data_IF_804718199392
#
_entry.id   IF_804718199392
#
_cell.length_a   1.000
_cell.length_b   1.000
_cell.length_c   1.000
_cell.angle_alpha   90.00
_cell.angle_beta   90.00
_cell.angle_gamma   90.00
#
_symmetry.space_group_name_H-M   'P 1'
#
loop_
_entity.id
_entity.type
_entity.pdbx_description
1 polymer ?
#
# COMPACT_ATOMS: atom_id res chain seq x y z
N UNK A 1 -8.59 -3.40 20.62
CA UNK A 1 -8.16 -2.06 21.06
C UNK A 1 -6.62 -2.06 20.91
N UNK A 2 -6.16 -2.93 21.46
CA UNK A 2 -4.19 -3.33 20.92
C UNK A 2 -3.59 -2.63 20.46
N UNK A 3 -4.14 -3.63 19.12
CA UNK A 3 -3.20 -2.76 17.85
C UNK A 3 -3.44 -1.30 17.45
N UNK A 4 -4.11 -0.87 17.94
CA UNK A 4 -3.95 0.49 17.98
C UNK A 4 -3.24 1.16 18.34
N UNK A 5 -3.05 0.85 19.72
CA UNK A 5 -2.15 1.45 20.65
C UNK A 5 -0.61 1.14 20.32
N UNK A 6 -0.42 -0.28 19.92
CA UNK A 6 0.78 -0.37 19.27
C UNK A 6 1.09 0.46 17.83
N UNK A 7 0.49 0.23 17.06
CA UNK A 7 0.27 1.33 16.00
C UNK A 7 1.16 2.62 16.19
N UNK A 8 0.06 3.26 16.68
CA UNK A 8 0.33 4.56 17.46
C UNK A 8 1.76 4.51 17.81
N UNK A 9 2.09 3.76 18.90
CA UNK A 9 3.64 3.60 19.49
C UNK A 9 4.75 3.59 18.76
N UNK A 10 4.38 2.39 17.64
CA UNK A 10 5.46 2.46 16.60
C UNK A 10 5.72 3.56 15.91
N UNK A 11 4.58 4.62 15.62
CA UNK A 11 4.49 5.86 15.01
C UNK A 11 5.22 6.94 15.75
N UNK A 12 4.77 6.99 17.12
CA UNK A 12 5.61 8.02 17.78
C UNK A 12 6.67 7.92 17.50
N UNK A 13 7.48 6.51 18.40
CA UNK A 13 8.67 6.35 18.48
C UNK A 13 9.62 6.05 17.11
N UNK A 14 8.79 5.91 16.60
CA UNK A 14 10.12 5.33 14.70
C UNK A 14 10.09 6.52 14.10
N UNK A 15 9.01 7.48 14.22
CA UNK A 15 8.96 8.85 13.22
C UNK A 15 10.08 9.49 13.25
N UNK A 16 10.54 10.21 14.11
CA UNK A 16 12.06 10.47 14.31
C UNK A 16 12.92 9.91 13.36
N UNK A 17 13.18 9.01 13.69
CA UNK A 17 14.62 7.76 13.00
C UNK A 17 14.33 7.62 11.68
N UNK A 18 12.70 7.99 11.23
CA UNK A 18 12.22 7.20 10.26
C UNK A 18 12.34 8.33 9.13
N UNK A 19 11.98 9.77 9.69
CA UNK A 19 12.33 11.33 9.03
C UNK A 19 13.95 11.26 8.87
N UNK A 20 14.28 11.00 9.56
CA UNK A 20 16.26 11.20 9.52
C UNK A 20 16.74 10.54 8.50
N UNK A 21 16.60 9.00 8.59
CA UNK A 21 16.82 8.01 7.79
C UNK A 21 16.40 8.25 6.24
N UNK A 22 15.26 8.60 5.86
CA UNK A 22 14.62 8.11 4.44
C UNK A 22 14.49 9.65 4.02
N UNK A 23 14.02 10.52 5.17
CA UNK A 23 14.35 12.08 4.62
C UNK A 23 12.95 12.37 3.60
N UNK A 24 11.53 11.54 4.14
CA UNK A 24 10.43 11.61 2.91
C UNK A 24 9.92 12.53 2.21
N UNK A 25 9.79 12.30 1.05
CA UNK A 25 8.77 13.66 0.06
C UNK A 25 8.18 13.10 -0.42
N UNK A 26 6.40 13.68 0.03
CA UNK A 26 5.33 12.95 -0.43
C UNK A 26 4.79 14.01 -1.61
N UNK A 27 4.40 13.71 -2.98
CA UNK A 27 4.00 14.13 -3.95
C UNK A 27 2.37 13.68 -3.63
N UNK A 28 1.45 14.11 -4.89
CA UNK A 28 -0.12 13.72 -5.11
C UNK A 28 -0.02 13.84 -6.46
N UNK A 29 -1.20 13.30 -7.20
CA UNK A 29 -1.68 13.21 -8.73
C UNK A 29 -2.26 14.30 -8.39
N UNK A 30 -3.71 14.36 -7.20
CA UNK A 30 -4.41 15.42 -7.24
C UNK A 30 -4.84 15.47 -5.28
N UNK A 31 -3.87 16.76 -5.31
CA UNK A 31 -3.77 16.53 -3.49
C UNK A 31 -5.68 17.01 -2.86
N UNK A 32 -6.32 17.70 -3.67
CA UNK A 32 -7.66 18.03 -3.66
C UNK A 32 -8.14 16.71 -3.37
N UNK A 33 -8.48 15.75 -4.45
CA UNK A 33 -8.87 14.56 -4.55
C UNK A 33 -8.85 13.34 -3.16
N UNK A 34 -6.97 13.33 -3.27
CA UNK A 34 -7.02 12.47 -2.02
C UNK A 34 -5.29 13.47 -1.13
N UNK A 35 -5.76 13.00 -0.09
CA UNK A 35 -4.20 14.07 1.00
C UNK A 35 -3.78 12.56 1.84
N UNK A 36 -2.98 12.68 2.58
CA UNK A 36 -2.64 11.47 3.35
C UNK A 36 -3.49 11.37 4.34
N UNK A 37 -4.60 12.17 4.11
CA UNK A 37 -5.82 12.07 5.48
C UNK A 37 -6.77 11.12 4.90
N UNK A 38 -6.58 9.74 4.80
CA UNK A 38 -8.12 9.30 4.76
C UNK A 38 -9.38 8.99 5.61
N UNK A 39 -10.37 9.39 4.67
CA UNK A 39 -11.72 9.31 5.16
C UNK A 39 -12.41 8.06 5.19
N UNK A 40 -12.81 7.18 6.41
CA UNK A 40 -13.69 6.02 5.95
C UNK A 40 -12.90 5.08 5.69
N UNK A 41 -13.72 3.83 5.51
CA UNK A 41 -12.97 2.63 4.81
C UNK A 41 -11.85 3.19 3.39
N UNK A 42 -11.27 2.26 3.15
CA UNK A 42 -10.15 2.44 2.02
C UNK A 42 -9.36 1.34 2.39
N UNK A 43 -8.79 0.94 0.78
CA UNK A 43 -7.55 -0.07 0.74
C UNK A 43 -6.54 0.54 -0.23
N UNK A 44 -5.49 0.56 0.59
CA UNK A 44 -4.33 1.63 0.32
C UNK A 44 -3.03 0.46 -1.04
N UNK A 45 -3.22 0.66 -1.93
CA UNK A 45 -2.43 0.06 -2.57
C UNK A 45 -1.26 0.34 -2.99
N UNK A 46 0.70 -0.25 -3.09
CA UNK A 46 1.34 0.18 -3.04
C UNK A 46 2.23 -0.83 -3.85
N UNK A 47 3.13 -0.59 -5.01
CA UNK A 47 3.87 -1.44 -5.07
C UNK A 47 5.18 -1.48 -4.11
N UNK A 48 5.94 -2.73 -4.41
CA UNK A 48 6.77 -3.10 -3.02
C UNK A 48 8.26 -3.14 -3.93
N UNK A 49 8.68 -2.53 -3.42
CA UNK A 49 10.50 -2.85 -3.52
C UNK A 49 11.59 -2.71 -2.27
N UNK A 50 10.69 -2.92 -1.09
CA UNK A 50 11.51 -3.05 0.14
C UNK A 50 10.63 -3.53 1.38
N UNK A 51 11.41 -4.60 2.50
CA UNK A 51 10.76 -4.70 3.05
C UNK A 51 10.15 -3.61 4.59
N UNK A 52 11.02 -2.48 3.87
CA UNK A 52 10.42 -1.03 4.69
C UNK A 52 9.10 -0.05 4.06
N UNK A 53 8.48 -0.86 2.87
CA UNK A 53 7.44 -0.13 2.22
C UNK A 53 6.35 0.24 3.58
N UNK A 54 5.91 -1.19 3.94
CA UNK A 54 4.51 -0.90 5.19
C UNK A 54 5.11 -0.52 5.98
N UNK A 55 6.08 -0.18 6.49
CA UNK A 55 6.54 1.12 7.58
C UNK A 55 6.28 2.59 6.81
N UNK A 56 6.91 2.68 5.55
CA UNK A 56 6.86 3.83 4.61
C UNK A 56 5.24 4.54 4.53
N UNK A 57 4.57 3.20 3.96
CA UNK A 57 2.94 3.61 4.09
C UNK A 57 2.37 4.06 5.37
N UNK A 58 2.40 2.93 6.55
CA UNK A 58 1.99 3.34 7.74
C UNK A 58 2.40 4.83 8.27
N UNK A 59 3.80 5.45 8.41
CA UNK A 59 4.12 6.96 8.00
C UNK A 59 3.54 7.56 7.47
N UNK A 60 3.21 7.10 6.17
CA UNK A 60 2.76 8.13 5.24
C UNK A 60 1.20 8.61 5.82
N UNK A 61 0.59 7.92 6.12
CA UNK A 61 -1.25 7.89 6.10
C UNK A 61 -0.90 8.11 8.20
N UNK A 62 -0.50 9.18 8.59
CA UNK A 62 -0.21 9.18 10.13
C UNK A 62 -1.39 8.85 11.12
N UNK A 63 -2.75 9.52 10.06
CA UNK A 63 -3.77 9.56 11.38
C UNK A 63 -4.75 8.46 11.04
N UNK A 64 -4.44 7.92 10.03
CA UNK A 64 -4.76 6.45 10.28
C UNK A 64 -4.28 5.18 11.07
N UNK A 65 -4.79 4.30 11.89
CA UNK A 65 -4.42 2.68 12.14
C UNK A 65 -4.68 1.80 10.98
N UNK A 66 -3.21 1.29 9.80
CA UNK A 66 -4.18 0.42 9.28
C UNK A 66 -3.07 -0.88 9.41
N UNK A 67 -4.23 -1.95 8.30
CA UNK A 67 -3.75 -3.08 9.13
C UNK A 67 -3.31 -3.88 7.58
N UNK A 68 -1.78 -4.22 7.26
CA UNK A 68 -1.09 -4.52 6.24
C UNK A 68 -1.46 -6.30 6.32
N UNK A 69 -1.41 -6.62 5.00
CA UNK A 69 -1.31 -8.49 4.30
C UNK A 69 -0.57 -8.76 4.36
N UNK A 70 0.21 -9.25 5.49
CA UNK A 70 1.75 -10.22 5.34
C UNK A 70 1.33 -11.49 4.96
N UNK A 71 1.96 -12.03 4.48
CA UNK A 71 2.58 -13.52 3.71
C UNK A 71 3.07 -14.14 5.23
N UNK A 72 2.40 -15.45 5.14
CA UNK A 72 2.69 -16.31 6.22
C UNK A 72 4.11 -16.74 6.76
N UNK A 73 4.44 -17.15 5.52
CA UNK A 73 6.68 -16.99 5.96
C UNK A 73 7.02 -16.02 6.90
N UNK A 74 6.32 -15.17 6.94
CA UNK A 74 7.21 -13.72 7.62
C UNK A 74 6.61 -14.22 9.15
N UNK A 75 5.42 -15.24 9.54
CA UNK A 75 5.28 -15.59 10.75
C UNK A 75 5.89 -16.72 11.17
N UNK A 76 6.75 -17.15 10.28
CA UNK A 76 7.52 -18.44 10.68
C UNK A 76 8.83 -17.90 10.72
N UNK A 77 9.74 -16.52 10.62
CA UNK A 77 11.05 -16.50 10.83
C UNK A 77 11.42 -16.51 12.23
N UNK A 78 10.30 -15.93 13.14
CA UNK A 78 10.77 -15.88 14.73
C UNK A 78 9.34 -15.97 15.48
N UNK A 79 9.78 -15.99 17.22
CA UNK A 79 8.22 -15.52 17.98
C UNK A 79 7.96 -14.03 17.84
N UNK A 80 9.30 -13.30 18.21
CA UNK A 80 9.63 -12.02 18.43
C UNK A 80 8.78 -11.29 17.20
N UNK A 81 9.16 -11.65 15.48
CA UNK A 81 8.68 -11.03 14.31
C UNK A 81 6.99 -11.24 14.77
N UNK A 82 6.75 -12.41 14.73
CA UNK A 82 5.50 -12.63 14.83
C UNK A 82 4.06 -11.97 16.39
N UNK A 83 4.67 -11.71 16.79
CA UNK A 83 3.98 -10.65 18.09
C UNK A 83 4.03 -9.95 17.51
N UNK A 84 5.20 -9.25 17.38
CA UNK A 84 5.24 -7.55 16.39
C UNK A 84 4.37 -7.83 15.49
N UNK A 85 3.49 -8.39 14.47
CA UNK A 85 2.84 -8.10 13.14
C UNK A 85 1.82 -8.24 13.59
N UNK A 86 1.22 -9.61 15.03
CA UNK A 86 -0.21 -9.35 15.77
C UNK A 86 -0.27 -8.17 16.35
N UNK A 87 0.51 -7.61 16.81
CA UNK A 87 0.71 -6.06 17.82
C UNK A 87 0.65 -5.14 17.21
N UNK A 88 0.62 -5.28 15.95
CA UNK A 88 0.43 -3.89 15.00
C UNK A 88 -1.12 -4.21 14.02
N UNK A 89 -1.57 -5.37 14.21
CA UNK A 89 -2.95 -6.02 13.73
C UNK A 89 -2.47 -6.42 12.21
N UNK A 90 -1.13 -6.89 11.86
CA UNK A 90 -1.81 -7.22 10.58
C UNK A 90 -2.09 -8.61 10.39
N UNK A 91 -3.12 -8.86 9.35
CA UNK A 91 -3.86 -10.29 8.85
C UNK A 91 -3.00 -11.04 8.56
N UNK A 92 -2.60 -12.25 8.62
CA UNK A 92 -2.09 -13.29 7.81
C UNK A 92 -2.74 -13.72 6.25
N UNK A 93 -1.72 -13.92 5.49
CA UNK A 93 -2.67 -14.14 4.11
C UNK A 93 -1.68 -16.00 4.38
N UNK A 94 -1.91 -16.62 4.17
CA UNK A 94 -1.29 -18.33 3.81
C UNK A 94 -2.08 -18.34 2.34
N UNK A 95 -0.93 -18.47 1.82
CA UNK A 95 -0.96 -19.16 0.57
C UNK A 95 -0.67 -20.49 0.20
N UNK A 96 -0.23 -21.45 1.06
CA UNK A 96 -0.42 -23.09 0.64
C UNK A 96 -1.14 -23.60 1.21
N UNK A 97 -2.46 -22.81 1.84
CA UNK A 97 -3.63 -23.33 2.07
C UNK A 97 -4.45 -23.34 1.58
N UNK A 98 -4.44 -22.28 0.35
CA UNK A 98 -5.70 -21.57 -0.01
C UNK A 98 -6.72 -21.42 0.41
N UNK A 99 -6.32 -20.56 2.37
CA UNK A 99 -7.29 -19.89 3.20
C UNK A 99 -7.30 -18.54 2.52
N UNK A 100 -8.81 -18.16 2.56
CA UNK A 100 -8.97 -16.84 2.08
C UNK A 100 -9.73 -16.43 2.73
N UNK A 101 -9.58 -16.67 4.53
CA UNK A 101 -10.13 -16.52 5.77
C UNK A 101 -9.70 -14.71 5.71
N UNK A 102 -8.55 -14.54 4.90
CA UNK A 102 -8.13 -12.85 4.82
C UNK A 102 -9.11 -11.92 4.59
N UNK A 103 -9.68 -12.35 2.68
CA UNK A 103 -10.98 -11.79 2.87
C UNK A 103 -12.03 -11.12 3.61
N UNK A 104 -12.43 -12.38 4.05
CA UNK A 104 -13.47 -11.82 4.94
C UNK A 104 -13.11 -11.28 6.14
N UNK A 105 -12.01 -11.35 6.78
CA UNK A 105 -11.78 -10.31 7.89
C UNK A 105 -10.86 -9.20 7.54
N UNK A 106 -10.97 -8.96 6.17
CA UNK A 106 -10.07 -7.62 5.81
C UNK A 106 -11.94 -7.03 5.45
N UNK A 107 -12.89 -7.50 4.81
CA UNK A 107 -14.22 -6.88 4.29
C UNK A 107 -15.04 -6.75 5.87
N UNK A 108 -14.45 -7.69 7.11
CA UNK A 108 -15.24 -6.88 8.56
C UNK A 108 -14.64 -5.91 8.69
N UNK A 109 -12.80 -5.59 8.87
CA UNK A 109 -12.27 -4.21 8.70
C UNK A 109 -13.10 -3.09 8.20
N UNK A 110 -13.21 -3.35 7.05
CA UNK A 110 -13.33 -2.02 5.97
C UNK A 110 -14.71 -1.95 6.39
N UNK A 111 -15.90 -2.78 6.35
CA UNK A 111 -17.45 -2.30 6.77
C UNK A 111 -17.32 -1.52 8.01
N UNK A 112 -15.99 -1.95 9.50
CA UNK A 112 -16.05 -0.68 10.38
C UNK A 112 -15.59 0.40 10.01
N UNK A 113 -15.29 1.03 9.18
CA UNK A 113 -14.41 2.21 8.46
C UNK A 113 -12.89 2.09 8.65
N UNK A 114 -12.56 0.66 8.52
CA UNK A 114 -11.03 0.59 8.95
C UNK A 114 -10.20 0.86 7.44
N UNK A 115 -8.64 0.86 7.59
CA UNK A 115 -7.80 0.58 5.83
C UNK A 115 -6.77 -0.38 6.15
N UNK A 116 -7.17 -1.16 5.01
CA UNK A 116 -6.30 -2.28 5.28
C UNK A 116 -5.28 -1.93 3.83
N UNK A 117 -4.16 -2.17 3.82
CA UNK A 117 -2.79 -2.10 3.43
C UNK A 117 -2.30 -3.03 2.45
N UNK A 118 -2.18 -3.57 1.51
CA UNK A 118 -1.94 -4.52 0.02
C UNK A 118 -1.17 -4.28 -0.70
N UNK A 119 -0.12 -5.28 -1.08
CA UNK A 119 0.94 -5.10 -2.03
C UNK A 119 0.82 -6.24 -3.10
N UNK A 120 0.29 -6.21 -3.80
CA UNK A 120 -0.49 -7.25 -4.91
C UNK A 120 0.74 -8.10 -5.18
N UNK A 121 2.19 -7.26 -5.32
CA UNK A 121 2.80 -7.99 -6.25
C UNK A 121 3.36 -9.31 -5.05
N UNK A 122 2.94 -9.30 -4.33
CA UNK A 122 2.69 -10.33 -3.08
C UNK A 122 4.42 -11.16 -2.88
N UNK A 123 5.46 -10.31 -3.60
CA UNK A 123 6.44 -10.89 -3.02
C UNK A 123 7.66 -9.68 -3.59
N UNK A 124 8.61 -9.31 -2.93
CA UNK A 124 9.77 -7.88 -3.21
C UNK A 124 10.31 -8.65 -4.55
N UNK A 125 11.02 -8.00 -5.68
CA UNK A 125 11.30 -8.64 -7.09
C UNK A 125 12.87 -8.68 -6.66
N UNK A 126 13.17 -9.57 -7.72
CA UNK A 126 14.92 -10.04 -7.14
C UNK A 126 15.33 -9.00 -8.30
N UNK A 127 16.40 -9.04 -8.24
CA UNK A 127 17.86 -7.95 -9.10
C UNK A 127 17.70 -8.46 -10.64
N UNK A 128 17.65 -7.21 -11.35
CA UNK A 128 16.96 -7.19 -12.43
C UNK A 128 15.87 -7.46 -12.99
N UNK A 129 14.78 -7.89 -12.14
CA UNK A 129 13.48 -7.73 -12.72
C UNK A 129 12.49 -6.85 -12.43
N UNK A 130 11.86 -6.64 -13.97
CA UNK A 130 10.48 -5.19 -13.93
C UNK A 130 9.62 -5.21 -12.84
N UNK A 131 9.85 -3.88 -12.64
CA UNK A 131 9.04 -3.42 -11.68
C UNK A 131 7.63 -2.15 -11.71
N UNK A 132 7.05 -2.23 -11.61
CA UNK A 132 5.86 -3.32 -10.45
C UNK A 132 5.70 -4.86 -11.07
N UNK A 133 5.92 -5.96 -10.22
CA UNK A 133 5.58 -6.78 -10.27
C UNK A 133 4.44 -7.70 -10.88
N UNK A 134 3.90 -8.27 -12.08
CA UNK A 134 2.40 -8.65 -12.27
C UNK A 134 1.59 -8.78 -10.64
N UNK A 135 0.47 -8.38 -10.75
CA UNK A 135 -0.62 -8.11 -9.38
C UNK A 135 -1.27 -9.25 -9.81
N UNK A 136 -1.45 -9.66 -8.49
CA UNK A 136 -2.30 -10.28 -7.55
C UNK A 136 -3.82 -9.85 -7.92
N UNK A 137 -5.34 -10.79 -7.88
CA UNK A 137 -6.65 -9.96 -8.23
C UNK A 137 -6.78 -9.54 -6.43
N UNK A 138 -6.42 -9.78 -5.41
CA UNK A 138 -6.85 -9.71 -4.24
C UNK A 138 -7.42 -8.33 -3.98
N UNK A 139 -6.17 -7.58 -4.29
CA UNK A 139 -6.95 -6.17 -3.71
C UNK A 139 -8.15 -6.10 -4.55
N UNK A 140 -8.33 -6.02 -5.93
CA UNK A 140 -9.71 -5.52 -6.71
C UNK A 140 -10.96 -6.66 -6.08
N UNK A 141 -10.66 -7.94 -6.12
CA UNK A 141 -11.60 -8.50 -4.88
C UNK A 141 -11.92 -7.62 -4.00
N UNK A 142 -11.01 -7.77 -2.57
CA UNK A 142 -11.68 -7.02 -1.94
C UNK A 142 -12.35 -5.80 -1.90
N UNK A 143 -11.86 -4.89 -2.50
CA UNK A 143 -12.52 -3.72 -3.18
C UNK A 143 -14.05 -3.85 -3.69
N UNK A 144 -14.41 -4.88 -4.54
CA UNK A 144 -15.57 -4.77 -5.49
C UNK A 144 -16.18 -5.83 -3.87
N UNK A 145 -15.61 -6.57 -3.10
CA UNK A 145 -16.63 -7.72 -1.86
C UNK A 145 -17.01 -6.36 -0.61
N UNK A 146 -16.07 -5.62 -0.81
CA UNK A 146 -16.08 -4.36 0.67
C UNK A 146 -16.75 -3.02 0.09
N UNK A 147 -16.91 -2.95 -1.28
CA UNK A 147 -17.05 -1.56 -1.60
C UNK A 147 -15.94 -0.21 -1.15
N UNK A 148 -14.78 -0.66 -0.57
CA UNK A 148 -14.35 0.08 -0.48
C UNK A 148 -13.23 0.58 -1.64
N UNK A 149 -13.02 1.97 -1.70
CA UNK A 149 -11.98 2.67 -2.67
C UNK A 149 -10.70 2.24 -2.54
N UNK A 150 -10.01 2.10 -3.26
CA UNK A 150 -8.94 1.65 -3.43
C UNK A 150 -7.72 3.33 -3.73
N UNK A 151 -6.51 3.32 -2.87
CA UNK A 151 -5.77 4.71 -2.85
C UNK A 151 -4.74 3.69 -3.32
N UNK A 152 -4.02 4.06 -4.96
CA UNK A 152 -2.95 3.65 -5.12
C UNK A 152 -2.27 4.79 -4.57
N UNK A 153 -0.88 4.36 -4.36
CA UNK A 153 0.61 4.49 -4.14
C UNK A 153 1.76 4.35 -4.46
N UNK A 154 2.36 4.86 -5.15
CA UNK A 154 3.77 4.35 -5.72
C UNK A 154 5.01 4.97 -4.62
N UNK A 155 6.05 3.83 -4.60
CA UNK A 155 7.43 4.48 -3.83
C UNK A 155 8.48 4.09 -4.82
N UNK A 156 9.34 5.02 -4.42
CA UNK A 156 10.68 4.63 -5.40
C UNK A 156 11.56 4.16 -4.30
N UNK A 157 11.51 3.53 -3.34
CA UNK A 157 11.98 2.25 -1.97
C UNK A 157 13.40 3.13 -2.06
N UNK A 158 13.67 3.92 -2.22
CA UNK A 158 15.03 4.80 -1.87
C UNK A 158 15.11 5.28 -0.11
N UNK A 159 14.99 3.80 0.55
CA UNK A 159 15.06 3.91 2.12
C UNK A 159 16.90 4.01 2.50
N UNK A 160 17.35 4.24 3.57
CA UNK A 160 18.09 4.19 4.42
C UNK A 160 19.47 4.53 3.24
N UNK A 161 18.85 5.18 2.01
CA UNK A 161 20.21 5.90 1.13
C UNK A 161 20.88 7.06 0.91
N UNK A 162 21.53 7.29 -0.33
CA UNK A 162 21.97 8.80 -0.41
C UNK A 162 20.57 9.27 -0.86
N UNK A 163 19.87 8.09 -1.53
CA UNK A 163 18.24 9.17 -2.51
C UNK A 163 17.56 9.07 -1.65
N UNK A 164 16.85 10.04 -1.76
CA UNK A 164 15.47 10.75 -1.13
C UNK A 164 14.38 9.93 -1.18
N UNK A 165 13.87 9.10 -0.02
CA UNK A 165 12.09 8.62 -0.49
C UNK A 165 11.46 9.23 -0.95
N UNK A 166 10.72 9.15 -1.92
CA UNK A 166 9.59 9.87 -2.40
C UNK A 166 8.60 9.04 -2.92
N UNK A 167 7.31 9.56 -2.48
CA UNK A 167 6.30 8.45 -2.77
C UNK A 167 5.05 9.80 -3.46
N UNK A 168 3.89 9.21 -4.04
CA UNK A 168 3.11 9.47 -4.83
C UNK A 168 1.95 9.27 -4.46
N UNK A 169 0.71 10.00 -3.92
CA UNK A 169 -0.55 9.40 -3.62
C UNK A 169 -1.16 9.67 -4.78
N UNK A 170 -2.44 8.63 -5.02
CA UNK A 170 -3.16 8.87 -6.17
C UNK A 170 -4.66 9.12 -5.59
N UNK A 171 -5.82 9.96 -6.54
CA UNK A 171 -7.24 9.70 -6.00
C UNK A 171 -7.31 8.27 -5.68
N UNK A 172 -8.77 8.43 -5.29
CA UNK A 172 -9.86 6.70 -4.32
C UNK A 172 -10.17 6.43 -5.80
N UNK A 173 -10.15 5.54 -6.79
CA UNK A 173 -10.63 4.57 -7.60
C UNK A 173 -11.51 3.58 -6.89
N UNK A 174 -12.91 4.00 -7.45
CA UNK A 174 -14.06 2.65 -7.14
C UNK A 174 -14.18 1.45 -8.24
N UNK A 175 -13.90 0.58 -7.96
CA UNK A 175 -13.05 -0.66 -8.69
C UNK A 175 -15.07 -0.99 -9.53
N UNK A 176 -16.07 -0.94 -8.53
CA UNK A 176 -17.37 -1.31 -8.99
C UNK A 176 -18.20 -0.56 -10.11
N UNK A 177 -17.45 1.16 -9.98
CA UNK A 177 -17.65 1.54 -11.18
C UNK A 177 -16.65 1.51 -12.50
N UNK A 178 -15.68 0.45 -12.29
CA UNK A 178 -15.23 0.39 -13.79
C UNK A 178 -15.74 -1.23 -13.74
N UNK A 179 -16.29 -2.00 -13.09
CA UNK A 179 -17.01 -3.05 -13.60
C UNK A 179 -17.92 -3.02 -15.04
N UNK A 180 -17.78 -4.34 -15.73
CA UNK A 180 -18.27 -4.45 -16.85
C UNK A 180 -18.95 -5.45 -17.01
N UNK A 181 -20.36 -5.52 -17.20
CA UNK A 181 -21.37 -6.03 -16.65
C UNK A 181 -21.64 -7.21 -18.10
N UNK A 182 -20.88 -6.90 -18.85
CA UNK A 182 -21.08 -7.28 -20.15
C UNK A 182 -19.93 -8.83 -20.46
N UNK A 183 -18.76 -8.71 -19.23
CA UNK A 183 -17.82 -9.87 -19.28
C UNK A 183 -17.86 -10.75 -17.79
N UNK A 184 -17.38 -11.99 -18.19
CA UNK A 184 -17.63 -12.98 -16.97
C UNK A 184 -16.79 -12.25 -15.80
N UNK A 185 -16.95 -12.36 -14.70
CA UNK A 185 -15.99 -12.22 -13.51
C UNK A 185 -14.94 -12.35 -13.14
N UNK A 186 -14.18 -13.27 -14.00
CA UNK A 186 -12.89 -13.62 -14.08
C UNK A 186 -12.29 -12.59 -14.99
N UNK A 187 -12.94 -12.59 -16.01
CA UNK A 187 -12.28 -11.41 -17.00
C UNK A 187 -12.16 -10.08 -16.47
N UNK A 188 -13.13 -9.17 -16.13
CA UNK A 188 -13.27 -8.16 -15.46
C UNK A 188 -12.14 -7.99 -14.38
N UNK A 189 -11.75 -9.74 -13.31
CA UNK A 189 -11.37 -9.20 -12.04
C UNK A 189 -9.74 -9.37 -12.65
N UNK A 190 -9.24 -9.60 -14.14
CA UNK A 190 -8.33 -9.21 -14.45
C UNK A 190 -8.24 -8.21 -15.20
N UNK A 191 -9.13 -7.95 -15.93
CA UNK A 191 -8.66 -6.43 -16.18
C UNK A 191 -8.65 -5.22 -15.46
N UNK A 192 -9.34 -5.56 -14.59
CA UNK A 192 -9.20 -4.17 -13.38
C UNK A 192 -8.16 -4.59 -12.55
N UNK A 193 -7.14 -5.80 -12.45
CA UNK A 193 -6.09 -6.14 -11.70
C UNK A 193 -4.72 -5.54 -12.41
N UNK A 194 -4.95 -5.61 -13.97
CA UNK A 194 -4.03 -4.68 -14.77
C UNK A 194 -4.41 -3.11 -14.97
N UNK A 195 -5.24 -3.01 -14.86
CA UNK A 195 -5.72 -1.63 -14.82
C UNK A 195 -4.80 -1.00 -13.73
N UNK A 196 -5.64 -1.69 -12.38
CA UNK A 196 -5.13 -1.47 -11.08
C UNK A 196 -3.39 -0.81 -11.16
N UNK A 197 -2.36 -1.99 -11.94
CA UNK A 197 -1.14 -2.52 -11.99
C UNK A 197 -0.71 -1.12 -12.82
N UNK A 198 -0.95 -0.87 -13.95
CA UNK A 198 -1.24 0.07 -15.13
C UNK A 198 -0.69 1.46 -14.38
N UNK A 199 -2.18 1.57 -13.28
CA UNK A 199 -2.26 2.76 -12.73
C UNK A 199 -0.96 3.20 -11.72
N UNK A 200 -0.36 1.96 -11.43
CA UNK A 200 0.62 2.44 -10.30
C UNK A 200 1.81 2.63 -11.31
N UNK A 201 2.30 2.14 -12.24
CA UNK A 201 3.26 2.27 -13.40
C UNK A 201 3.30 3.74 -13.34
N UNK A 202 1.97 4.07 -13.96
CA UNK A 202 1.92 5.80 -14.29
C UNK A 202 2.35 6.35 -13.61
N UNK A 203 1.86 6.22 -12.09
CA UNK A 203 2.09 6.81 -11.04
C UNK A 203 3.50 7.11 -10.59
N UNK A 204 4.43 5.72 -10.96
CA UNK A 204 5.74 5.95 -10.98
C UNK A 204 6.71 7.19 -11.92
N UNK A 205 5.86 7.11 -13.21
CA UNK A 205 6.43 7.59 -14.33
C UNK A 205 6.02 9.49 -13.51
N UNK A 206 5.13 9.55 -12.99
CA UNK A 206 4.76 10.79 -12.36
C UNK A 206 5.52 11.36 -11.72
N UNK A 207 5.66 10.59 -10.31
CA UNK A 207 6.66 10.70 -9.61
C UNK A 207 7.80 11.20 -10.13
N UNK A 208 8.93 10.37 -10.86
CA UNK A 208 10.02 11.22 -11.14
C UNK A 208 9.72 12.49 -11.87
N UNK A 209 8.70 12.62 -13.12
CA UNK A 209 8.79 14.03 -13.56
C UNK A 209 8.61 14.95 -12.76
N UNK A 210 7.49 14.78 -11.60
CA UNK A 210 7.33 15.84 -10.55
C UNK A 210 8.61 16.08 -9.52
N UNK A 211 9.08 15.20 -9.63
CA UNK A 211 10.92 15.27 -8.68
C UNK A 211 11.91 15.98 -9.57
N UNK A 212 12.13 15.53 -10.77
CA UNK A 212 12.64 15.95 -11.54
C UNK A 212 12.62 17.50 -11.75
N UNK A 213 11.62 18.02 -11.91
CA UNK A 213 10.83 19.63 -11.92
C UNK A 213 11.68 20.28 -10.35
N UNK A 214 10.83 19.61 -9.92
CA UNK A 214 11.41 19.81 -8.21
C UNK A 214 12.76 20.30 -7.76
N UNK A 215 13.47 19.02 -8.67
CA UNK A 215 15.19 19.89 -8.38
C UNK A 215 15.72 20.37 -9.20
N UNK A 216 15.21 20.99 -10.44
CA UNK A 216 15.20 22.18 -11.25
C UNK A 216 15.06 23.35 -10.61
N UNK A 217 14.14 23.58 -10.29
CA UNK A 217 13.63 25.11 -9.29
C UNK A 217 14.78 24.78 -7.70
N UNK A 218 15.13 24.30 -7.28
CA UNK A 218 15.87 24.88 -6.61
C UNK A 218 17.45 24.76 -6.77
N UNK A 219 17.59 24.32 -7.74
CA UNK A 219 19.18 25.02 -8.35
C UNK A 219 18.65 26.02 -8.99
N UNK A 220 17.96 27.11 -9.12
CA UNK A 220 17.13 27.99 -9.87
C UNK A 220 17.31 29.37 -8.95
N UNK A 221 17.13 28.96 -7.74
CA UNK A 221 16.75 29.85 -6.44
C UNK A 221 18.37 30.13 -5.63
#
# INVERSE_FOLDING_TARGET
MWYAFTNWFVKITGCFAWWLCSRPKTYYEDKRAQSTKIKGKAIVVSNHRSVFDVAMVMFLFWRRTMRCLVAEIMYQKNALMTAFLKSIGCIKIDRENYDFSFIQKSCDILKKGGVIEIYPESRLPKKGEETPLPFKPSAVLLALQSGAPIVPVYTNGAYFSKKRARMIVDKPIDMAALYDDTLDEKENLQNLTEYLRNRIIELGDELERQSGNAAQKEKTE
#
